data_IF_021934806340
#
_entry.id   IF_021934806340
#
_cell.length_a   1.000
_cell.length_b   1.000
_cell.length_c   1.000
_cell.angle_alpha   90.00
_cell.angle_beta   90.00
_cell.angle_gamma   90.00
#
_symmetry.space_group_name_H-M   'P 1'
#
loop_
_entity.id
_entity.type
_entity.pdbx_description
1 polymer ?
#
# COMPACT_ATOMS: atom_id res chain seq x y z
N UNK A 1 -19.33 5.32 28.84
CA UNK A 1 -18.67 6.32 29.80
C UNK A 1 -18.08 7.17 29.37
N UNK A 2 -16.94 7.12 29.39
CA UNK A 2 -15.69 7.49 28.97
C UNK A 2 -16.01 9.00 27.43
N UNK A 3 -16.66 8.15 26.60
CA UNK A 3 -16.84 9.00 25.16
C UNK A 3 -17.63 10.09 25.57
N UNK A 4 -19.34 9.93 26.28
CA UNK A 4 -19.65 10.81 26.23
C UNK A 4 -19.86 11.74 27.52
N UNK A 5 -18.73 11.85 28.16
CA UNK A 5 -17.92 12.40 29.50
C UNK A 5 -17.00 13.22 28.27
N UNK A 6 -16.43 13.09 27.63
CA UNK A 6 -15.60 14.28 27.07
C UNK A 6 -16.18 14.72 25.74
N UNK A 7 -17.13 14.41 25.42
CA UNK A 7 -17.70 14.82 23.79
C UNK A 7 -16.91 13.56 22.67
N UNK A 8 -16.52 12.84 22.70
CA UNK A 8 -15.55 11.95 21.79
C UNK A 8 -16.93 11.30 21.16
N UNK A 9 -16.70 11.59 19.49
CA UNK A 9 -17.49 10.78 18.73
C UNK A 9 -16.59 9.66 18.16
N UNK A 10 -15.50 9.28 18.40
CA UNK A 10 -14.75 8.15 18.44
C UNK A 10 -13.85 7.67 19.52
N UNK A 11 -13.21 6.63 19.77
CA UNK A 11 -12.23 6.35 20.55
C UNK A 11 -10.55 7.18 20.38
N UNK A 12 -10.14 7.89 20.90
CA UNK A 12 -9.31 8.74 20.18
C UNK A 12 -7.74 8.22 19.65
N UNK A 13 -7.59 7.17 20.59
CA UNK A 13 -6.39 6.07 20.01
C UNK A 13 -7.24 5.02 19.21
N UNK A 14 -8.17 5.24 18.55
CA UNK A 14 -8.46 3.74 17.97
C UNK A 14 -7.84 3.71 16.48
N UNK A 15 -7.92 2.30 15.92
CA UNK A 15 -7.39 2.25 14.79
C UNK A 15 -8.35 2.79 13.68
N UNK A 16 -9.31 3.82 14.12
CA UNK A 16 -10.23 4.31 12.70
C UNK A 16 -9.97 5.44 13.19
N UNK A 17 -8.89 6.06 13.38
CA UNK A 17 -8.90 7.63 13.81
C UNK A 17 -8.30 7.95 12.43
N UNK A 18 -8.99 8.66 11.62
CA UNK A 18 -8.84 9.11 9.96
C UNK A 18 -7.63 10.49 9.81
N UNK A 19 -8.08 11.10 10.39
CA UNK A 19 -7.46 12.97 10.40
C UNK A 19 -5.91 12.27 11.38
N UNK A 20 -4.86 12.15 10.29
CA UNK A 20 -3.49 12.52 11.06
C UNK A 20 -3.19 13.78 11.64
N UNK A 21 -2.33 13.69 12.73
CA UNK A 21 -1.76 15.40 12.65
C UNK A 21 -0.84 15.58 12.07
N UNK A 22 -0.87 16.59 11.08
CA UNK A 22 0.54 16.85 10.21
C UNK A 22 0.90 17.90 10.34
N UNK A 23 2.30 18.43 10.40
CA UNK A 23 3.30 19.75 10.65
C UNK A 23 3.44 19.97 9.31
N UNK A 24 3.59 19.28 8.01
CA UNK A 24 3.34 19.30 7.10
C UNK A 24 4.31 18.21 5.66
N UNK A 25 4.82 17.04 6.70
CA UNK A 25 5.53 16.15 6.65
C UNK A 25 4.48 15.20 5.64
N UNK A 26 3.45 14.93 5.94
CA UNK A 26 2.64 14.23 5.22
C UNK A 26 2.04 14.74 3.54
N UNK A 27 2.19 16.04 3.97
CA UNK A 27 1.58 17.48 2.30
C UNK A 27 2.67 16.98 1.75
N UNK A 28 4.20 16.59 2.20
CA UNK A 28 5.13 16.20 1.53
C UNK A 28 5.15 15.01 0.89
N UNK A 29 4.87 14.45 1.81
CA UNK A 29 4.45 12.77 1.76
C UNK A 29 3.64 12.57 0.56
N UNK A 30 2.62 13.33 0.33
CA UNK A 30 1.42 13.93 -0.49
C UNK A 30 2.13 13.95 -1.37
N UNK A 31 2.83 15.38 -1.79
CA UNK A 31 2.87 15.55 -3.15
C UNK A 31 3.78 14.55 -3.56
N UNK A 32 5.29 14.02 -3.06
CA UNK A 32 6.03 13.29 -3.88
C UNK A 32 5.46 11.54 -4.09
N UNK A 33 4.23 11.03 -3.16
CA UNK A 33 3.42 9.79 -3.82
C UNK A 33 2.89 9.83 -4.92
N UNK A 34 2.38 11.70 -4.91
CA UNK A 34 1.60 11.64 -6.59
C UNK A 34 2.05 11.85 -7.42
N UNK A 35 3.42 12.58 -7.50
CA UNK A 35 4.64 12.11 -8.45
C UNK A 35 4.95 11.01 -9.21
N UNK A 36 4.85 10.15 -7.98
CA UNK A 36 5.40 8.50 -8.26
C UNK A 36 3.93 8.10 -8.58
N UNK A 37 2.46 8.18 -8.77
CA UNK A 37 1.74 7.70 -9.68
C UNK A 37 2.03 8.21 -10.83
N UNK A 38 2.22 8.91 -11.37
CA UNK A 38 2.31 10.42 -12.54
C UNK A 38 3.59 9.53 -13.52
N UNK A 39 4.65 8.96 -12.45
CA UNK A 39 5.89 8.30 -12.65
C UNK A 39 6.44 7.60 -12.24
N UNK A 40 5.54 5.99 -12.42
CA UNK A 40 5.72 4.65 -11.91
C UNK A 40 7.17 4.68 -11.48
N UNK A 41 7.66 4.03 -10.74
CA UNK A 41 8.75 3.65 -10.05
C UNK A 41 8.47 3.34 -8.95
N UNK A 42 9.88 3.23 -8.00
CA UNK A 42 10.12 2.74 -6.95
C UNK A 42 10.04 4.31 -5.38
N UNK A 43 9.45 3.99 -4.97
CA UNK A 43 9.59 4.79 -3.33
C UNK A 43 9.75 4.32 -2.55
N UNK A 44 10.68 5.14 -1.41
CA UNK A 44 11.09 4.37 -0.02
C UNK A 44 10.97 6.11 0.70
N UNK A 45 10.24 4.62 1.82
CA UNK A 45 9.85 5.75 3.03
C UNK A 45 10.78 5.99 3.75
N UNK A 46 11.41 6.31 4.89
CA UNK A 46 12.06 6.01 6.01
C UNK A 46 11.76 6.79 6.83
N UNK A 47 11.47 6.38 7.96
CA UNK A 47 11.57 6.71 9.72
C UNK A 47 11.77 5.87 10.77
N UNK A 48 12.08 6.58 11.83
CA UNK A 48 11.83 5.60 12.88
C UNK A 48 10.71 4.80 13.26
N UNK A 49 11.01 4.28 14.43
CA UNK A 49 9.75 2.82 15.07
C UNK A 49 9.07 4.34 15.72
N UNK A 50 7.76 3.43 15.04
CA UNK A 50 6.31 4.47 16.05
C UNK A 50 6.38 6.36 15.29
N UNK A 51 7.39 6.50 14.45
CA UNK A 51 6.73 8.01 13.53
C UNK A 51 5.19 7.88 12.73
N UNK A 52 4.58 6.88 12.63
CA UNK A 52 3.52 6.57 11.98
C UNK A 52 3.76 6.48 10.43
N UNK A 53 4.83 6.06 10.28
CA UNK A 53 4.89 5.36 8.39
C UNK A 53 3.94 4.54 8.03
N UNK A 54 3.47 3.41 8.40
CA UNK A 54 2.12 2.75 8.29
C UNK A 54 0.99 3.35 8.00
N UNK A 55 0.49 4.54 9.03
CA UNK A 55 -0.56 5.36 9.16
C UNK A 55 -0.47 6.58 8.13
N UNK A 56 0.38 6.93 7.36
CA UNK A 56 0.99 8.13 6.08
C UNK A 56 1.04 7.21 5.34
N UNK A 57 1.42 6.15 4.83
CA UNK A 57 1.33 5.16 3.78
C UNK A 57 -0.18 4.71 4.01
N UNK A 58 -1.48 4.41 4.67
CA UNK A 58 -2.87 4.23 4.55
C UNK A 58 -3.45 5.20 4.21
N UNK A 59 -3.01 6.60 4.78
CA UNK A 59 -3.41 7.58 4.52
C UNK A 59 -3.78 8.25 3.06
N UNK A 60 -2.26 8.17 2.57
CA UNK A 60 -2.10 8.72 1.38
C UNK A 60 -2.85 7.53 0.43
N UNK A 61 -3.15 6.34 0.24
CA UNK A 61 -3.49 5.42 -0.25
C UNK A 61 -4.68 5.49 -0.66
N UNK A 62 -5.54 5.73 0.85
CA UNK A 62 -7.25 6.04 1.03
C UNK A 62 -7.87 6.74 0.14
N UNK A 63 -7.34 7.65 -0.06
CA UNK A 63 -8.34 8.37 -1.27
C UNK A 63 -8.41 8.13 -3.03
N UNK A 64 -7.58 7.08 -3.17
CA UNK A 64 -7.10 7.01 -4.86
C UNK A 64 -8.40 6.54 -5.21
N UNK A 65 -8.65 6.76 -6.35
CA UNK A 65 -9.45 6.04 -7.36
C UNK A 65 -9.06 4.88 -7.80
N UNK A 66 -10.57 4.02 -7.33
CA UNK A 66 -10.43 2.69 -7.28
C UNK A 66 -10.53 1.67 -8.89
N UNK A 67 -10.76 2.95 -9.23
CA UNK A 67 -11.23 2.71 -11.67
C UNK A 67 -9.29 2.78 -11.79
N UNK A 68 -8.71 3.85 -11.22
CA UNK A 68 -7.39 4.32 -11.86
C UNK A 68 -6.59 3.24 -11.22
N UNK A 69 -6.35 3.05 -9.87
CA UNK A 69 -5.46 2.78 -8.94
C UNK A 69 -5.83 0.95 -7.82
N UNK A 70 -4.95 0.46 -8.42
CA UNK A 70 -4.62 -1.15 -8.10
C UNK A 70 -3.94 -1.00 -6.57
N UNK A 71 -4.61 -0.76 -5.43
CA UNK A 71 -3.55 -0.83 -3.90
C UNK A 71 -3.16 -2.19 -3.37
N UNK A 72 -2.06 -2.89 -3.88
CA UNK A 72 -1.93 -4.02 -2.67
C UNK A 72 -0.79 -3.41 -1.78
N UNK A 73 -1.35 -3.99 -0.45
CA UNK A 73 -0.73 -4.27 0.40
C UNK A 73 0.09 -5.12 1.43
N UNK A 74 1.08 -4.85 1.64
CA UNK A 74 1.70 -6.52 2.08
C UNK A 74 2.51 -6.06 2.86
N UNK A 75 2.37 -6.24 4.34
CA UNK A 75 3.01 -6.23 5.45
C UNK A 75 4.23 -7.64 6.78
N UNK A 76 3.29 -8.57 6.11
CA UNK A 76 4.01 -9.63 6.43
C UNK A 76 5.31 -9.85 6.63
N UNK A 77 6.10 -10.33 7.55
CA UNK A 77 7.60 -10.55 7.61
C UNK A 77 8.43 -11.62 7.28
N UNK A 78 7.46 -12.76 7.39
CA UNK A 78 7.64 -13.96 7.52
C UNK A 78 7.46 -14.58 5.74
N UNK A 79 7.59 -13.86 4.65
CA UNK A 79 7.71 -15.03 3.70
C UNK A 79 8.83 -15.46 3.23
N UNK A 80 8.98 -16.19 2.73
CA UNK A 80 9.84 -16.44 1.61
C UNK A 80 10.12 -15.55 0.52
N UNK A 81 11.04 -15.47 -0.42
CA UNK A 81 10.55 -14.48 -1.72
C UNK A 81 10.02 -15.35 -2.66
N UNK A 82 9.87 -16.47 -2.71
CA UNK A 82 8.55 -17.44 -3.57
C UNK A 82 7.46 -16.59 -2.55
N UNK A 83 6.95 -16.79 -1.79
CA UNK A 83 5.89 -16.55 -1.12
C UNK A 83 5.44 -15.36 -1.30
N UNK A 84 6.48 -14.22 -1.66
CA UNK A 84 5.99 -12.96 -2.09
C UNK A 84 5.59 -12.82 -3.52
N UNK A 85 5.98 -13.18 -3.99
CA UNK A 85 5.67 -13.42 -5.32
C UNK A 85 3.87 -14.25 -5.80
N UNK A 86 4.08 -15.44 -4.89
CA UNK A 86 2.33 -16.14 -4.84
C UNK A 86 1.42 -15.01 -4.45
N UNK A 87 1.95 -14.19 -3.15
CA UNK A 87 1.17 -13.40 -2.41
C UNK A 87 0.33 -12.38 -3.45
N UNK A 88 1.23 -12.21 -4.13
CA UNK A 88 1.24 -11.06 -5.32
C UNK A 88 0.42 -11.43 -6.36
N UNK A 89 0.92 -12.51 -6.70
CA UNK A 89 -0.43 -13.21 -8.30
C UNK A 89 -2.12 -13.08 -7.45
N UNK A 90 -1.99 -13.53 -6.11
CA UNK A 90 -3.37 -13.83 -5.45
C UNK A 90 -3.85 -12.25 -5.89
N UNK A 91 -3.42 -11.26 -5.50
CA UNK A 91 -3.84 -10.18 -4.93
C UNK A 91 -4.18 -9.36 -6.58
N UNK A 92 -3.47 -10.00 -7.42
CA UNK A 92 -4.19 -9.36 -8.98
C UNK A 92 -4.90 -10.46 -9.37
N UNK A 93 -5.10 -11.28 -9.09
CA UNK A 93 -6.16 -12.06 -9.22
C UNK A 93 -5.84 -13.25 -10.23
N UNK A 94 -4.77 -13.73 -9.95
CA UNK A 94 -4.01 -15.17 -10.57
C UNK A 94 -3.65 -16.35 -9.72
N UNK A 95 -4.20 -16.91 -10.33
CA UNK A 95 -3.86 -18.37 -9.84
C UNK A 95 -1.90 -18.69 -9.77
N UNK A 96 -1.53 -18.98 -8.55
CA UNK A 96 0.09 -18.79 -8.65
C UNK A 96 0.60 -20.04 -9.05
N UNK A 97 1.40 -19.95 -10.31
CA UNK A 97 1.82 -21.33 -10.63
C UNK A 97 2.94 -21.40 -9.70
N UNK A 98 3.23 -22.75 -9.87
CA UNK A 98 4.18 -23.97 -8.61
C UNK A 98 6.00 -23.16 -9.67
N UNK A 99 5.54 -23.29 -11.11
CA UNK A 99 7.40 -22.97 -11.25
C UNK A 99 7.54 -21.32 -11.68
N UNK A 100 8.64 -20.99 -11.00
CA UNK A 100 8.85 -19.04 -10.51
C UNK A 100 8.77 -18.52 -12.18
N UNK A 101 9.26 -19.36 -13.08
CA UNK A 101 9.15 -18.65 -14.55
C UNK A 101 7.41 -18.55 -15.13
N UNK A 102 6.77 -19.46 -14.96
CA UNK A 102 5.32 -19.24 -15.12
C UNK A 102 4.85 -18.45 -14.21
N UNK A 103 4.95 -18.15 -12.62
CA UNK A 103 4.56 -17.27 -12.05
C UNK A 103 5.03 -16.09 -12.61
N UNK A 104 6.38 -15.27 -12.67
CA UNK A 104 6.90 -14.53 -12.85
C UNK A 104 6.11 -13.93 -14.57
N UNK A 105 5.64 -14.79 -15.23
CA UNK A 105 5.48 -14.09 -16.82
C UNK A 105 3.87 -13.87 -16.29
N UNK A 106 3.02 -14.68 -15.92
CA UNK A 106 1.86 -14.16 -15.58
C UNK A 106 1.39 -13.29 -14.62
N UNK A 107 2.56 -12.87 -13.47
CA UNK A 107 2.58 -11.43 -12.34
C UNK A 107 2.82 -10.32 -14.01
N UNK A 108 3.93 -10.68 -14.92
CA UNK A 108 4.24 -9.41 -15.39
C UNK A 108 3.11 -8.84 -16.52
N UNK A 109 2.56 -10.10 -17.23
CA UNK A 109 1.14 -10.33 -18.27
C UNK A 109 0.15 -9.28 -18.26
N UNK A 110 -0.40 -9.93 -16.51
CA UNK A 110 -1.56 -9.02 -15.69
C UNK A 110 -0.95 -7.86 -15.56
N UNK A 111 0.12 -7.15 -14.90
CA UNK A 111 0.35 -5.99 -14.80
C UNK A 111 0.67 -5.22 -16.08
N UNK A 112 1.28 -5.60 -17.10
CA UNK A 112 1.05 -4.55 -18.40
C UNK A 112 -0.75 -5.07 -18.49
N UNK A 113 -1.49 -5.80 -18.76
CA UNK A 113 -2.80 -5.71 -18.97
C UNK A 113 -3.45 -4.95 -18.34
N UNK A 114 -3.07 -4.59 -16.61
CA UNK A 114 -3.56 -3.42 -16.23
C UNK A 114 -3.60 -2.03 -16.42
N UNK A 115 -2.24 -1.62 -16.62
CA UNK A 115 -1.60 -0.65 -17.21
C UNK A 115 -1.96 -0.15 -18.15
N UNK A 116 -2.47 -1.14 -19.14
CA UNK A 116 -2.15 -0.50 -20.73
C UNK A 116 -3.77 -0.92 -21.31
N UNK A 117 -4.21 -1.98 -21.10
CA UNK A 117 -5.80 -2.06 -21.73
C UNK A 117 -6.76 -1.32 -20.69
N UNK A 118 -6.40 -1.57 -19.06
CA UNK A 118 -7.59 -1.68 -18.22
C UNK A 118 -7.52 0.06 -17.72
N UNK A 119 -6.04 0.91 -17.80
CA UNK A 119 -5.58 2.06 -17.37
C UNK A 119 -5.71 2.25 -15.92
N UNK A 120 -5.48 1.23 -15.06
CA UNK A 120 -5.39 1.01 -13.80
C UNK A 120 -4.07 1.16 -13.77
N UNK A 121 -3.58 1.37 -12.63
CA UNK A 121 -2.05 1.54 -12.31
C UNK A 121 -2.02 0.76 -11.12
N UNK A 122 -1.37 -0.28 -10.84
CA UNK A 122 -1.08 -1.27 -9.82
C UNK A 122 -0.33 -0.61 -8.72
N UNK A 123 -0.03 -0.58 -7.56
CA UNK A 123 0.82 0.22 -6.88
C UNK A 123 0.18 -1.04 -5.42
N UNK A 124 2.35 -1.35 -5.43
CA UNK A 124 2.57 -2.30 -4.62
C UNK A 124 2.89 -2.31 -3.44
N UNK A 125 2.91 -1.77 -1.86
CA UNK A 125 3.29 -1.20 -0.95
C UNK A 125 3.47 -2.32 0.26
N UNK A 126 5.22 -2.21 0.28
CA UNK A 126 5.66 -3.30 0.98
C UNK A 126 5.94 -2.41 2.36
N UNK A 127 5.52 -2.69 3.19
CA UNK A 127 5.60 -2.40 5.01
C UNK A 127 6.39 -3.10 5.66
N UNK A 128 7.12 -2.77 6.40
CA UNK A 128 8.05 -3.30 6.90
C UNK A 128 9.44 -4.33 6.35
N UNK A 129 9.56 -3.56 4.89
CA UNK A 129 10.08 -4.22 3.84
C UNK A 129 11.70 -4.47 4.81
N UNK A 130 12.50 -3.98 5.97
CA UNK A 130 14.01 -4.03 6.19
C UNK A 130 13.99 -5.53 6.21
N UNK A 131 12.92 -6.40 6.31
CA UNK A 131 12.87 -7.74 7.25
C UNK A 131 12.78 -8.48 6.11
N UNK A 132 12.51 -7.99 4.38
CA UNK A 132 12.20 -9.05 3.37
C UNK A 132 13.86 -9.57 3.06
#
# INVERSE_FOLDING_TARGET
MYRQHFGLTQPPLGKQTRELFDDGQLTRLKERFHWLLDNPGIGLLTGAAGVGKTAALRHITADLNPHRFLVIYSAETDFTRFDLYRNLALALGLEPAFRRAQLWRDIKERITELADAKHCLPIWVLDEAQNL
#
